data_IF_031942179115
#
_entry.id   IF_031942179115
#
_cell.length_a   1.000
_cell.length_b   1.000
_cell.length_c   1.000
_cell.angle_alpha   90.00
_cell.angle_beta   90.00
_cell.angle_gamma   90.00
#
_symmetry.space_group_name_H-M   'P 1'
#
loop_
_entity.id
_entity.type
_entity.pdbx_description
1 polymer ?
#
# COMPACT_ATOMS: atom_id res chain seq x y z
N UNK A 1 -9.16 -10.52 -27.27
CA UNK A 1 -9.93 -9.84 -25.97
C UNK A 1 -8.95 -9.42 -24.82
N UNK A 2 -9.43 -8.54 -24.67
CA UNK A 2 -8.43 -8.18 -23.31
C UNK A 2 -9.14 -8.15 -22.12
N UNK A 3 -8.03 -8.88 -21.32
CA UNK A 3 -9.02 -9.37 -19.37
C UNK A 3 -8.76 -7.84 -18.88
N UNK A 4 -10.38 -7.55 -18.16
CA UNK A 4 -9.71 -6.50 -17.19
C UNK A 4 -8.91 -6.92 -16.26
N UNK A 5 -8.37 -6.01 -15.14
CA UNK A 5 -7.72 -5.96 -13.77
C UNK A 5 -8.68 -7.08 -13.29
N UNK A 6 -7.42 -8.12 -12.06
CA UNK A 6 -7.84 -8.89 -11.66
C UNK A 6 -8.77 -8.44 -10.48
N UNK A 7 -10.07 -9.24 -9.85
CA UNK A 7 -10.20 -8.83 -8.75
C UNK A 7 -9.81 -9.22 -7.35
N UNK A 8 -9.08 -10.30 -7.75
CA UNK A 8 -8.74 -11.07 -6.59
C UNK A 8 -6.86 -11.19 -6.70
N UNK A 9 -5.90 -11.68 -5.76
CA UNK A 9 -4.06 -11.79 -6.05
C UNK A 9 -3.82 -12.40 -5.14
N UNK A 10 -2.81 -13.23 -5.21
CA UNK A 10 -2.00 -13.75 -4.18
C UNK A 10 -0.58 -12.84 -4.30
N UNK A 11 0.20 -13.25 -3.05
CA UNK A 11 1.50 -13.01 -2.92
C UNK A 11 2.16 -12.65 -4.22
N UNK A 12 2.42 -13.28 -4.85
CA UNK A 12 3.04 -13.46 -6.44
C UNK A 12 2.48 -12.16 -7.05
N UNK A 13 0.78 -12.52 -7.58
CA UNK A 13 0.63 -11.37 -7.98
C UNK A 13 0.53 -10.10 -7.52
N UNK A 14 0.74 -9.53 -6.66
CA UNK A 14 1.09 -8.56 -5.83
C UNK A 14 2.10 -8.07 -5.99
N UNK A 15 3.26 -8.93 -5.90
CA UNK A 15 4.80 -8.25 -5.72
C UNK A 15 4.93 -8.23 -7.87
N UNK A 16 4.24 -8.68 -8.68
CA UNK A 16 3.99 -8.20 -9.90
C UNK A 16 3.86 -6.74 -10.28
N UNK A 17 3.44 -6.42 -9.60
CA UNK A 17 2.41 -5.18 -9.73
C UNK A 17 2.70 -3.66 -8.69
N UNK A 18 3.98 -3.74 -7.46
CA UNK A 18 4.15 -3.23 -6.95
C UNK A 18 5.92 -3.01 -6.99
N UNK A 19 6.58 -1.98 -6.83
CA UNK A 19 8.14 -2.12 -6.67
C UNK A 19 8.36 -2.52 -5.81
N UNK A 20 7.90 -3.93 -5.03
CA UNK A 20 8.78 -4.47 -4.02
C UNK A 20 8.53 -5.72 -4.37
N UNK A 21 9.45 -6.84 -3.67
CA UNK A 21 9.72 -8.36 -4.14
C UNK A 21 10.45 -9.31 -3.23
N UNK A 22 9.99 -10.14 -3.20
CA UNK A 22 10.78 -11.23 -2.03
C UNK A 22 10.04 -10.76 -0.71
N UNK A 23 10.89 -10.63 0.33
CA UNK A 23 10.24 -10.25 1.53
C UNK A 23 10.10 -9.13 1.60
N UNK A 24 10.61 -8.42 0.64
CA UNK A 24 10.21 -6.37 0.73
C UNK A 24 8.12 -5.98 0.26
N UNK A 25 8.30 -7.57 -0.49
CA UNK A 25 6.17 -7.32 -0.28
C UNK A 25 5.70 -7.72 0.69
N UNK A 26 4.85 -7.09 1.55
CA UNK A 26 4.41 -7.37 3.18
C UNK A 26 3.32 -7.82 2.85
N UNK A 27 2.26 -7.91 1.59
CA UNK A 27 1.17 -8.75 1.30
C UNK A 27 0.77 -9.74 1.08
N UNK A 28 -0.04 -10.34 1.75
CA UNK A 28 -0.08 -11.83 1.24
C UNK A 28 -1.32 -12.08 -0.41
N UNK A 29 -2.71 -10.63 -0.03
CA UNK A 29 -3.57 -11.55 -0.90
C UNK A 29 -4.21 -9.94 -1.28
N UNK A 30 -5.07 -9.88 -2.39
CA UNK A 30 -5.72 -8.46 -2.39
C UNK A 30 -6.78 -9.40 -2.48
N UNK A 31 -7.80 -8.81 -1.32
CA UNK A 31 -9.56 -9.61 -1.61
C UNK A 31 -10.37 -9.00 -2.05
N UNK A 32 -10.54 -7.59 -2.39
CA UNK A 32 -11.25 -6.98 -3.04
C UNK A 32 -10.43 -5.06 -3.31
N UNK A 33 -11.47 -4.74 -4.29
CA UNK A 33 -10.95 -3.47 -4.74
C UNK A 33 -12.37 -2.51 -5.57
N UNK A 34 -12.10 -1.58 -5.82
CA UNK A 34 -13.00 -0.66 -6.36
C UNK A 34 -12.40 0.45 -6.85
N UNK A 35 -12.71 1.11 -8.20
CA UNK A 35 -11.78 2.65 -8.50
C UNK A 35 -11.81 3.22 -7.22
N UNK A 36 -12.12 3.43 -6.02
CA UNK A 36 -12.09 4.28 -4.99
C UNK A 36 -11.29 3.59 -3.75
N UNK A 37 -11.52 2.46 -3.68
CA UNK A 37 -10.83 1.53 -2.46
C UNK A 37 -9.96 -0.24 -2.62
N UNK A 38 -8.98 -0.28 -1.71
CA UNK A 38 -8.66 -1.47 -1.62
C UNK A 38 -8.54 -2.27 -0.32
N UNK A 39 -8.80 -3.38 -0.34
CA UNK A 39 -8.68 -4.38 0.97
C UNK A 39 -7.78 -5.51 0.64
N UNK A 40 -6.89 -5.37 1.36
CA UNK A 40 -5.59 -6.56 0.74
C UNK A 40 -5.74 -7.12 2.92
N UNK A 41 -4.70 -8.25 2.60
CA UNK A 41 -4.36 -9.02 4.19
C UNK A 41 -2.82 -9.37 3.95
N UNK A 42 -2.91 -9.59 5.17
CA UNK A 42 -1.81 -9.68 5.08
C UNK A 42 -1.02 -10.23 6.43
N UNK A 43 -0.04 -11.36 6.35
CA UNK A 43 0.77 -12.37 7.98
C UNK A 43 2.07 -11.84 8.22
N UNK A 44 2.73 -11.24 6.96
CA UNK A 44 3.87 -11.43 7.24
C UNK A 44 4.74 -10.59 8.36
N UNK A 45 3.47 -9.82 9.38
CA UNK A 45 3.77 -9.32 10.37
C UNK A 45 4.48 -9.90 11.51
N UNK A 46 4.25 -11.58 11.16
CA UNK A 46 4.69 -12.23 12.32
C UNK A 46 6.15 -13.29 11.81
N UNK A 47 6.62 -12.83 10.59
CA UNK A 47 7.74 -13.55 10.03
C UNK A 47 8.86 -13.21 10.81
N UNK A 48 9.84 -14.26 11.04
CA UNK A 48 10.96 -13.36 11.77
C UNK A 48 12.03 -12.94 10.36
N UNK A 49 11.94 -12.95 9.30
CA UNK A 49 12.39 -12.56 8.28
C UNK A 49 11.97 -11.30 7.30
N UNK A 50 11.01 -10.70 8.09
CA UNK A 50 10.22 -9.20 7.92
C UNK A 50 11.19 -8.06 8.03
N UNK A 51 11.49 -7.75 6.48
CA UNK A 51 12.38 -6.52 6.68
C UNK A 51 12.67 -5.20 7.31
N UNK A 52 11.19 -5.57 8.02
CA UNK A 52 10.55 -4.18 8.59
C UNK A 52 11.30 -4.41 10.39
N UNK A 53 11.70 -5.43 10.74
CA UNK A 53 11.66 -6.06 12.26
C UNK A 53 12.93 -5.50 12.66
N UNK A 54 12.89 -4.77 13.98
CA UNK A 54 14.56 -4.59 14.54
C UNK A 54 14.16 -5.50 15.60
N UNK A 55 15.36 -5.27 16.85
CA UNK A 55 15.69 -6.12 17.90
C UNK A 55 14.37 -5.84 18.65
N UNK A 56 13.67 -4.83 18.57
CA UNK A 56 12.37 -4.34 19.05
C UNK A 56 11.10 -4.98 18.90
N UNK A 57 11.04 -6.15 17.80
CA UNK A 57 10.36 -6.43 17.20
C UNK A 57 9.94 -5.73 15.69
N UNK A 58 8.10 -5.87 15.28
CA UNK A 58 7.53 -5.10 14.03
C UNK A 58 7.15 -3.77 15.01
N UNK A 59 7.15 -2.90 15.11
CA UNK A 59 6.55 -1.77 15.51
C UNK A 59 5.44 -0.90 15.05
N UNK A 60 4.53 -0.80 15.98
CA UNK A 60 3.59 -0.07 15.40
C UNK A 60 3.40 0.70 14.18
N UNK A 61 4.87 1.86 13.94
CA UNK A 61 4.67 1.99 12.60
C UNK A 61 4.71 1.79 11.80
N UNK A 62 5.43 0.24 11.46
CA UNK A 62 5.47 -0.12 10.41
C UNK A 62 4.14 -0.57 9.84
N UNK A 63 3.16 -0.16 10.32
CA UNK A 63 2.09 -0.38 9.61
C UNK A 63 1.59 0.42 8.39
N UNK A 64 2.42 1.53 8.49
CA UNK A 64 2.15 2.65 7.23
C UNK A 64 2.97 2.05 6.38
N UNK A 65 3.52 1.09 6.06
CA UNK A 65 4.42 0.60 4.93
C UNK A 65 3.22 -0.67 4.47
N UNK A 66 2.73 -1.03 5.54
CA UNK A 66 1.42 -1.92 4.78
C UNK A 66 0.68 -1.29 3.76
N UNK A 67 0.40 -0.24 4.30
CA UNK A 67 -0.60 0.79 3.77
C UNK A 67 -0.35 1.35 2.74
N UNK A 68 1.19 1.42 2.47
CA UNK A 68 2.05 1.99 1.68
C UNK A 68 2.01 0.98 0.31
N UNK A 69 1.92 -0.16 0.68
CA UNK A 69 1.73 -0.65 -0.99
C UNK A 69 0.52 -1.02 -1.18
N UNK A 70 -0.56 -1.35 -0.26
CA UNK A 70 -1.64 -1.43 -0.50
C UNK A 70 -2.31 -0.32 -1.85
N UNK A 71 -1.61 0.89 -1.53
CA UNK A 71 -1.92 2.03 -1.82
C UNK A 71 -1.48 2.09 -3.65
N UNK A 72 -0.11 1.85 -3.14
CA UNK A 72 0.79 1.67 -4.54
C UNK A 72 -0.15 0.18 -5.49
N UNK A 73 -0.51 -0.55 -4.95
CA UNK A 73 -1.15 -2.18 -5.50
C UNK A 73 -2.64 -1.01 -5.91
N UNK A 74 -3.64 -0.28 -5.24
CA UNK A 74 -4.60 0.55 -6.08
C UNK A 74 -4.56 1.04 -7.39
N UNK A 75 -2.99 1.40 -7.34
CA UNK A 75 -3.18 2.66 -8.19
C UNK A 75 -2.73 1.54 -9.35
N UNK A 76 -1.85 0.85 -9.67
CA UNK A 76 -1.65 -0.12 -10.74
C UNK A 76 -2.60 -0.88 -11.43
N UNK A 77 -3.91 -1.24 -10.33
CA UNK A 77 -5.24 -1.43 -10.75
C UNK A 77 -6.14 -0.72 -11.20
N UNK A 78 -6.20 0.91 -11.04
CA UNK A 78 -7.17 1.29 -11.69
C UNK A 78 -6.43 1.82 -12.41
N UNK A 79 -4.68 2.22 -13.02
CA UNK A 79 -4.75 2.67 -14.05
C UNK A 79 -5.33 2.10 -15.42
N UNK A 80 -5.17 3.39 -16.67
CA UNK A 80 -5.74 2.84 -17.65
C UNK A 80 -4.95 1.61 -18.36
N UNK A 81 -5.75 1.01 -18.68
CA UNK A 81 -5.12 -0.62 -19.93
C UNK A 81 -4.30 0.33 -20.80
N UNK A 82 -3.29 -0.73 -20.84
CA UNK A 82 -2.06 -0.39 -21.98
C UNK A 82 -1.17 0.72 -21.37
N UNK A 83 -1.33 1.22 -19.88
CA UNK A 83 -0.17 2.10 -19.24
C UNK A 83 0.61 1.62 -18.77
N UNK A 84 1.74 1.84 -18.51
CA UNK A 84 2.83 1.89 -17.27
C UNK A 84 2.55 2.58 -16.37
N UNK A 85 1.47 1.66 -14.98
CA UNK A 85 2.07 2.36 -13.87
C UNK A 85 2.34 3.01 -13.48
N UNK A 86 2.78 4.81 -13.17
CA UNK A 86 3.74 5.19 -12.65
C UNK A 86 3.83 5.25 -11.25
N UNK A 87 5.28 5.15 -10.60
CA UNK A 87 5.45 4.70 -9.58
C UNK A 87 5.06 5.83 -9.03
N UNK A 88 4.42 5.20 -7.36
CA UNK A 88 4.02 6.17 -6.37
C UNK A 88 4.44 6.06 -4.87
N UNK A 89 4.73 7.36 -4.62
CA UNK A 89 5.17 7.30 -3.06
C UNK A 89 4.77 8.07 -1.92
N UNK A 90 4.44 8.01 -0.76
CA UNK A 90 4.14 9.04 0.26
C UNK A 90 5.11 9.88 0.72
N UNK A 91 4.17 11.31 0.29
CA UNK A 91 4.93 12.50 0.37
C UNK A 91 4.66 12.96 1.58
N UNK A 92 3.67 12.53 2.23
CA UNK A 92 2.97 13.05 3.70
C UNK A 92 2.16 12.03 4.06
N UNK A 93 1.61 12.04 5.20
CA UNK A 93 0.85 10.79 6.09
C UNK A 93 0.92 11.80 7.06
N UNK A 94 -0.51 12.47 7.64
CA UNK A 94 -1.49 13.29 8.68
C UNK A 94 -2.00 12.40 9.20
N UNK A 95 -2.49 12.97 10.56
CA UNK A 95 -3.94 12.56 11.39
C UNK A 95 -3.60 10.98 11.58
N UNK A 96 -2.27 10.56 11.88
CA UNK A 96 -1.75 9.42 12.57
C UNK A 96 -2.38 8.87 13.46
N UNK A 97 -2.95 7.84 13.87
CA UNK A 97 -2.99 7.31 15.33
C UNK A 97 -3.06 5.99 15.42
N UNK A 98 -1.92 5.41 16.09
CA UNK A 98 -1.59 4.00 16.29
C UNK A 98 -2.17 3.26 17.76
N UNK A 99 -2.69 2.29 17.55
CA UNK A 99 -3.69 1.17 18.03
C UNK A 99 -2.60 0.46 19.09
N UNK A 100 -1.59 0.12 18.78
CA UNK A 100 -1.00 -0.84 18.71
C UNK A 100 1.10 -0.27 18.43
N UNK A 101 1.00 -1.02 20.06
CA UNK A 101 3.29 -0.55 19.88
C UNK A 101 3.42 -1.14 18.85
N UNK A 102 3.36 -2.95 19.01
CA UNK A 102 3.99 -3.78 17.93
C UNK A 102 2.94 -4.53 17.13
N UNK A 103 3.55 -5.05 15.90
CA UNK A 103 2.53 -6.05 14.99
C UNK A 103 2.77 -7.25 14.97
N UNK A 104 4.30 -7.28 15.32
CA UNK A 104 4.48 -8.78 15.44
C UNK A 104 3.80 -9.80 16.45
N UNK A 105 3.17 -8.64 17.59
CA UNK A 105 2.60 -9.99 18.69
C UNK A 105 1.04 -9.83 18.43
N UNK A 106 0.56 -9.73 17.18
CA UNK A 106 -0.81 -9.43 16.64
C UNK A 106 -1.24 -10.88 16.02
N UNK A 107 -2.37 -11.66 16.70
CA UNK A 107 -2.63 -13.05 16.07
C UNK A 107 -3.51 -12.31 14.57
N UNK A 108 -3.57 -13.48 13.82
CA UNK A 108 -4.27 -13.24 12.76
C UNK A 108 -3.63 -12.61 11.58
N UNK A 109 -4.19 -12.33 10.28
CA UNK A 109 -4.11 -12.08 9.58
C UNK A 109 -4.18 -10.41 9.62
N UNK A 110 -3.63 -9.30 9.12
CA UNK A 110 -3.65 -7.64 9.66
C UNK A 110 -4.60 -7.34 8.17
N UNK A 111 -5.59 -7.19 8.04
CA UNK A 111 -6.34 -6.21 7.32
C UNK A 111 -6.04 -5.01 7.08
N UNK A 112 -5.73 -4.80 5.70
CA UNK A 112 -5.00 -3.62 5.41
C UNK A 112 -6.44 -3.13 4.30
N UNK A 113 -6.75 -1.32 4.69
CA UNK A 113 -7.58 -0.38 4.35
C UNK A 113 -7.15 0.34 3.93
N UNK A 114 -7.52 0.83 2.31
CA UNK A 114 -7.25 2.28 1.86
C UNK A 114 -8.35 3.10 0.85
N UNK A 115 -8.95 3.95 0.93
CA UNK A 115 -10.00 4.69 0.48
C UNK A 115 -9.35 5.50 -0.16
N UNK A 116 -9.72 6.04 -1.68
CA UNK A 116 -9.08 6.99 -2.33
C UNK A 116 -9.86 8.61 -2.35
N UNK A 117 -9.75 9.62 -1.77
CA UNK A 117 -10.42 10.38 -1.31
C UNK A 117 -10.48 11.78 -1.96
N UNK A 118 -9.18 11.59 -2.52
CA UNK A 118 -9.06 12.57 -3.83
C UNK A 118 -7.84 12.41 -4.91
N UNK A 119 -7.90 12.72 -6.05
CA UNK A 119 -7.13 12.31 -7.38
C UNK A 119 -6.60 13.53 -7.67
N UNK A 120 -5.33 13.87 -8.68
CA UNK A 120 -5.28 14.72 -9.46
C UNK A 120 -4.21 14.06 -10.22
N UNK A 121 -3.75 14.93 -11.07
CA UNK A 121 -2.91 14.27 -12.70
C UNK A 121 -1.54 13.45 -11.86
N UNK A 122 -1.05 14.08 -10.63
CA UNK A 122 0.09 13.57 -9.89
C UNK A 122 0.19 13.52 -8.70
N UNK A 123 -0.98 13.78 -7.99
CA UNK A 123 -1.22 13.46 -6.06
C UNK A 123 -2.73 13.03 -6.06
N UNK A 124 -2.15 11.24 -5.54
CA UNK A 124 -3.64 10.87 -4.94
C UNK A 124 -3.79 11.30 -3.79
N UNK A 125 -4.91 11.12 -2.86
CA UNK A 125 -5.42 11.04 -1.30
C UNK A 125 -5.74 10.24 -1.22
N UNK A 126 -4.92 9.59 0.33
CA UNK A 126 -6.07 8.11 0.51
C UNK A 126 -6.11 8.73 2.35
N UNK A 127 -7.27 7.83 2.62
CA UNK A 127 -7.00 7.39 4.06
C UNK A 127 -6.95 6.08 4.17
N UNK A 128 -6.18 5.70 5.16
CA UNK A 128 -5.98 3.92 5.55
C UNK A 128 -6.33 3.64 6.97
N UNK A 129 -6.69 2.69 7.20
CA UNK A 129 -6.35 1.63 8.18
C UNK A 129 -5.55 0.38 8.51
N UNK A 130 -5.09 -0.06 8.97
CA UNK A 130 -4.49 -1.38 9.29
C UNK A 130 -5.36 -2.08 10.79
N UNK A 131 -5.98 -2.93 10.63
CA UNK A 131 -7.06 -3.74 11.81
C UNK A 131 -6.19 -4.97 12.05
N UNK A 132 -6.37 -5.83 12.90
CA UNK A 132 -6.29 -7.11 13.43
C UNK A 132 -7.25 -8.01 12.53
N UNK A 133 -7.49 -9.39 12.65
CA UNK A 133 -8.41 -10.26 12.08
C UNK A 133 -10.04 -9.55 12.82
N UNK A 134 -9.93 -8.96 13.93
CA UNK A 134 -11.10 -9.48 14.75
C UNK A 134 -11.61 -7.77 14.32
N UNK A 135 -11.07 -6.80 13.86
CA UNK A 135 -11.39 -5.14 13.33
C UNK A 135 -10.90 -4.20 14.72
N UNK A 136 -10.23 -4.72 15.33
CA UNK A 136 -9.64 -3.98 16.30
C UNK A 136 -8.48 -2.73 15.75
N UNK A 137 -8.56 -1.65 15.80
CA UNK A 137 -7.61 -0.51 15.31
C UNK A 137 -6.41 -0.65 15.32
N UNK A 138 -5.24 -0.83 14.18
CA UNK A 138 -4.05 -1.06 14.60
C UNK A 138 -2.98 0.35 14.47
N UNK A 139 -3.45 0.98 12.96
CA UNK A 139 -3.23 2.43 12.94
C UNK A 139 -4.44 2.62 12.01
N UNK A 140 -4.12 4.14 11.42
CA UNK A 140 -5.44 5.04 10.78
C UNK A 140 -4.27 5.76 10.44
N UNK A 141 -4.76 6.81 8.97
CA UNK A 141 -4.10 8.53 8.67
C UNK A 141 -4.56 8.34 7.43
N UNK A 142 -4.28 9.09 7.18
CA UNK A 142 -4.27 9.55 5.65
C UNK A 142 -2.75 9.75 5.32
N UNK A 143 -2.82 9.63 3.44
CA UNK A 143 -1.45 9.74 3.38
C UNK A 143 -1.50 10.46 2.10
N UNK A 144 -0.71 11.22 1.47
CA UNK A 144 -0.50 12.04 0.25
C UNK A 144 0.54 10.99 -0.82
N UNK A 145 -0.23 10.59 -1.81
CA UNK A 145 0.63 9.70 -2.43
C UNK A 145 1.17 10.11 -4.23
N UNK A 146 2.78 10.67 -3.96
CA UNK A 146 2.76 11.73 -5.14
C UNK A 146 3.12 10.35 -6.28
N UNK A 147 2.29 10.57 -7.77
CA UNK A 147 2.73 9.75 -8.55
C UNK A 147 4.15 10.41 -9.32
N UNK A 148 5.44 9.01 -9.72
CA UNK A 148 6.11 9.76 -10.53
C UNK A 148 5.51 10.15 -11.85
N UNK A 149 5.65 11.66 -12.05
CA UNK A 149 5.31 11.86 -13.26
C UNK A 149 6.80 11.81 -14.42
N UNK A 150 6.61 11.47 -15.61
CA UNK A 150 8.00 11.37 -16.31
C UNK A 150 8.67 12.23 -16.28
N UNK A 151 9.80 12.04 -16.27
CA UNK A 151 10.44 13.50 -15.92
C UNK A 151 10.25 14.13 -17.44
N UNK A 152 9.81 14.84 -17.79
CA UNK A 152 10.04 15.21 -19.12
C UNK A 152 10.82 16.28 -18.93
N UNK A 153 11.18 16.36 -18.37
CA UNK A 153 11.49 17.16 -17.77
C UNK A 153 11.92 18.44 -19.08
N UNK A 154 12.05 18.62 -18.45
CA UNK A 154 12.27 19.96 -19.39
C UNK A 154 13.09 20.81 -18.84
N UNK A 155 13.15 20.00 -18.45
CA UNK A 155 14.02 20.56 -18.08
C UNK A 155 13.81 21.84 -18.71
N UNK A 156 14.29 21.74 -19.54
CA UNK A 156 14.46 22.48 -19.89
C UNK A 156 14.65 23.24 -20.24
N UNK A 157 14.60 23.67 -19.85
CA UNK A 157 14.90 24.50 -20.14
C UNK A 157 15.47 25.27 -20.31
N UNK A 158 15.56 25.16 -20.02
CA UNK A 158 16.83 25.37 -19.79
C UNK A 158 16.41 26.75 -20.25
N UNK A 159 16.74 26.89 -20.76
CA UNK A 159 16.70 27.47 -20.89
C UNK A 159 16.87 28.59 -21.08
#
# INVERSE_FOLDING_TARGET
MTQGPPAQLDHAGIARRIPHSGTMCLLDRLEAWTPNEIHCTATSHTHADNPLRSASGLLGPCAIEYAAQAMALHGSLVAAPGTSPSPGYIASVRNVRFGALRLDTVSGALQIRATRLAGGANEVLYAFQVCDAAGTLLAEGRAAVVLDAPIDSPATEGS
#
